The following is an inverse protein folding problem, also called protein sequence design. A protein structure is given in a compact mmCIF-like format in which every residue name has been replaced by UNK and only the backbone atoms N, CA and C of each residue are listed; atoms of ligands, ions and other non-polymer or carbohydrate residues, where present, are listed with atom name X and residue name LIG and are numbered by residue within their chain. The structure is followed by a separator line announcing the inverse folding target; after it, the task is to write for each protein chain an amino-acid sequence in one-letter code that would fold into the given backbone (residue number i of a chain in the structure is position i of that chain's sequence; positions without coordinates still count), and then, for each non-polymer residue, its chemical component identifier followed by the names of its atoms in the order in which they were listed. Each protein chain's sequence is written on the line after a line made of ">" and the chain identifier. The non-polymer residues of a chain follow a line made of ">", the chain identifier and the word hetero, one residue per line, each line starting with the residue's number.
data_IF_800304537891
#
_entry.id   IF_800304537891
#
_cell.length_a   1.000
_cell.length_b   1.000
_cell.length_c   1.000
_cell.angle_alpha   90.00
_cell.angle_beta   90.00
_cell.angle_gamma   90.00
#
_symmetry.space_group_name_H-M   'P 1'
#
loop_
_entity.id
_entity.type
_entity.pdbx_description
1 polymer ?
#
# COMPACT_ATOMS: atom_id res chain seq x y z
N UNK A 1 9.64 7.59 15.45
CA UNK A 1 10.74 7.63 14.48
C UNK A 1 11.17 5.74 14.34
N UNK A 2 11.30 5.15 15.76
CA UNK A 2 11.18 3.98 15.97
C UNK A 2 11.15 2.72 15.14
N UNK A 3 9.32 2.91 14.72
CA UNK A 3 8.65 2.29 13.84
C UNK A 3 8.56 2.22 12.57
N UNK A 4 9.39 3.30 12.02
CA UNK A 4 9.76 3.80 10.58
C UNK A 4 10.90 3.00 10.18
N UNK A 5 12.34 3.26 11.02
CA UNK A 5 13.21 2.45 11.23
C UNK A 5 13.20 0.92 11.31
N UNK A 6 12.07 0.21 12.13
CA UNK A 6 11.73 -1.05 12.52
C UNK A 6 11.42 -1.49 11.33
N UNK A 7 10.21 -0.92 10.30
CA UNK A 7 9.94 -1.23 9.51
C UNK A 7 10.58 -1.47 8.10
N UNK A 8 11.82 -0.50 8.22
CA UNK A 8 13.08 -0.09 6.70
C UNK A 8 13.55 -1.34 7.05
N UNK A 9 14.21 -1.97 8.39
CA UNK A 9 14.77 -3.23 8.58
C UNK A 9 14.24 -4.69 8.30
N UNK A 10 12.50 -4.48 8.61
CA UNK A 10 11.93 -5.77 8.49
C UNK A 10 12.00 -5.55 6.79
N UNK A 11 11.42 -5.13 6.35
CA UNK A 11 11.67 -5.07 4.83
C UNK A 11 13.17 -5.53 3.64
N UNK A 12 14.14 -5.19 4.60
CA UNK A 12 15.85 -5.64 4.39
C UNK A 12 15.44 -7.17 4.89
N UNK A 13 15.12 -7.99 5.54
CA UNK A 13 15.00 -9.28 6.17
C UNK A 13 13.87 -9.85 5.10
N UNK A 14 12.91 -9.48 4.61
CA UNK A 14 11.63 -10.11 4.00
C UNK A 14 12.21 -9.77 2.40
N UNK A 15 13.33 -9.44 2.04
CA UNK A 15 13.31 -9.82 0.36
C UNK A 15 13.44 -10.89 0.08
N UNK A 16 12.82 -11.12 -1.28
CA UNK A 16 12.79 -12.50 -1.63
C UNK A 16 11.94 -13.32 -0.86
N UNK A 17 11.22 -12.90 0.29
CA UNK A 17 10.84 -14.06 0.73
C UNK A 17 8.96 -14.36 0.02
N UNK A 18 9.45 -15.45 -0.26
CA UNK A 18 7.83 -16.42 -1.02
C UNK A 18 6.66 -16.56 -0.17
N UNK A 19 7.06 -16.75 1.24
CA UNK A 19 5.68 -16.78 2.15
C UNK A 19 5.55 -15.49 3.05
N UNK A 20 6.37 -14.80 2.37
CA UNK A 20 5.36 -13.30 3.33
C UNK A 20 4.31 -13.26 3.11
N UNK A 21 3.33 -13.37 4.41
CA UNK A 21 1.62 -13.72 4.63
C UNK A 21 1.31 -11.57 4.13
N UNK A 22 -0.13 -11.85 3.96
CA UNK A 22 -1.30 -10.62 3.58
C UNK A 22 -0.85 -9.95 5.06
N UNK A 23 -0.58 -10.21 6.26
CA UNK A 23 -0.30 -9.42 7.45
C UNK A 23 0.78 -9.14 7.79
N UNK A 24 1.85 -9.73 6.96
CA UNK A 24 3.33 -9.21 7.30
C UNK A 24 3.09 -7.70 6.57
N UNK A 25 2.58 -8.08 5.18
CA UNK A 25 2.59 -6.51 4.41
C UNK A 25 2.16 -5.58 5.04
N UNK A 26 0.78 -5.53 5.97
CA UNK A 26 -0.15 -4.64 6.01
C UNK A 26 0.82 -4.17 7.53
N UNK A 27 1.62 -4.97 8.07
CA UNK A 27 2.57 -4.67 9.09
C UNK A 27 3.44 -3.81 8.99
N UNK A 28 4.14 -4.20 7.71
CA UNK A 28 5.40 -3.66 7.42
C UNK A 28 4.88 -1.88 6.65
N UNK A 29 3.48 -2.20 5.64
CA UNK A 29 3.02 -0.84 5.47
C UNK A 29 2.96 0.09 6.31
N UNK A 30 1.51 -0.36 7.63
CA UNK A 30 1.67 0.70 8.49
C UNK A 30 3.07 0.93 9.42
N UNK A 31 3.71 0.57 9.46
CA UNK A 31 5.28 1.11 10.54
C UNK A 31 6.25 1.98 9.44
N UNK A 32 6.09 2.07 8.23
CA UNK A 32 6.77 2.65 6.92
C UNK A 32 6.21 3.74 6.91
N UNK A 33 4.37 3.83 6.10
CA UNK A 33 4.30 4.75 5.56
C UNK A 33 2.57 5.32 6.37
N UNK A 34 2.15 4.19 6.78
CA UNK A 34 1.21 4.77 7.81
C UNK A 34 1.49 5.34 8.87
N UNK A 35 2.46 5.06 9.45
CA UNK A 35 2.84 5.64 10.99
C UNK A 35 3.20 6.99 10.47
N UNK A 36 3.74 7.51 9.79
CA UNK A 36 3.54 9.04 9.80
C UNK A 36 2.49 10.03 9.05
N UNK A 37 1.05 9.08 8.57
CA UNK A 37 0.08 9.58 8.39
C UNK A 37 -0.24 9.74 9.41
N UNK A 38 -0.85 8.74 10.37
CA UNK A 38 -1.29 8.54 11.79
C UNK A 38 -0.67 9.38 12.44
N UNK A 39 0.46 10.05 12.63
CA UNK A 39 1.27 10.76 13.08
C UNK A 39 0.85 12.23 12.85
N UNK A 40 1.10 12.52 11.97
CA UNK A 40 0.54 13.85 10.92
C UNK A 40 -0.81 14.27 11.86
N UNK A 41 -1.67 13.30 11.64
CA UNK A 41 -2.83 13.60 11.59
C UNK A 41 -3.14 13.94 13.53
N UNK A 42 -2.72 12.80 14.39
CA UNK A 42 -3.10 12.81 15.41
C UNK A 42 -2.42 14.20 16.23
N UNK A 43 -0.89 14.52 15.87
CA UNK A 43 -0.27 15.85 16.06
C UNK A 43 -1.25 17.32 15.34
N UNK A 44 -2.25 17.17 14.43
CA UNK A 44 -2.69 18.40 14.17
C UNK A 44 -3.77 18.49 15.09
N UNK A 45 -4.91 16.88 15.27
CA UNK A 45 -5.70 17.55 16.36
C UNK A 45 -5.39 18.21 17.50
N UNK A 46 -4.06 17.25 18.39
CA UNK A 46 -3.73 17.73 19.55
C UNK A 46 -3.14 19.15 19.81
N UNK A 47 -2.53 19.70 18.61
CA UNK A 47 -2.15 21.24 18.44
C UNK A 47 -3.12 22.02 18.45
N UNK A 48 -4.72 21.50 17.82
CA UNK A 48 -5.50 22.32 17.67
C UNK A 48 -6.51 22.10 18.71
N UNK A 49 -6.26 21.81 19.66
CA UNK A 49 -7.02 21.70 20.98
C UNK A 49 -8.14 20.40 21.14
N UNK A 50 -8.02 19.78 20.34
CA UNK A 50 -8.69 18.23 20.42
C UNK A 50 -9.04 17.76 21.12
N UNK A 51 -10.35 16.90 21.79
CA UNK A 51 -10.21 15.49 22.36
C UNK A 51 -9.35 14.75 22.42
N UNK A 52 -9.55 13.66 23.23
CA UNK A 52 -8.81 12.27 23.06
C UNK A 52 -9.77 11.17 21.75
N UNK A 53 -11.00 11.13 21.91
CA UNK A 53 -11.54 10.94 21.18
C UNK A 53 -11.58 11.79 19.02
N UNK A 54 -11.49 12.77 19.43
CA UNK A 54 -11.22 13.19 18.05
C UNK A 54 -9.74 12.96 17.78
N UNK A 55 -9.00 13.01 18.49
CA UNK A 55 -7.43 12.83 18.06
C UNK A 55 -7.35 11.07 18.10
N UNK A 56 -8.18 10.38 19.02
CA UNK A 56 -7.50 9.20 18.18
C UNK A 56 -8.97 8.78 16.88
N UNK A 57 -10.14 9.54 16.45
CA UNK A 57 -10.52 9.21 15.11
C UNK A 57 -9.55 9.92 13.73
N UNK A 58 -8.71 10.99 14.29
CA UNK A 58 -7.55 12.10 13.04
C UNK A 58 -6.48 10.59 13.07
N UNK A 59 -6.10 10.04 13.96
CA UNK A 59 -5.04 9.06 14.05
C UNK A 59 -5.11 8.14 12.61
N UNK A 60 -6.73 7.35 13.34
CA UNK A 60 -7.02 6.35 12.44
C UNK A 60 -7.59 6.58 10.95
N UNK A 61 -8.09 8.12 10.93
CA UNK A 61 -7.91 8.30 9.50
C UNK A 61 -6.84 8.32 8.74
N UNK A 62 -5.52 9.04 9.16
CA UNK A 62 -4.14 9.10 9.23
C UNK A 62 -4.01 7.38 8.47
N UNK A 63 -3.83 7.02 9.40
CA UNK A 63 -3.39 5.38 9.38
C UNK A 63 -3.74 4.84 8.09
N UNK A 64 -5.14 4.86 8.12
CA UNK A 64 -6.22 4.10 7.12
C UNK A 64 -5.93 4.75 5.45
N UNK A 65 -5.52 6.09 5.70
CA UNK A 65 -5.25 6.87 4.34
C UNK A 65 -3.99 6.23 3.92
N UNK A 66 -2.91 6.30 4.71
CA UNK A 66 -1.32 5.67 4.70
C UNK A 66 -1.55 4.45 4.60
N UNK A 67 -2.13 3.29 5.35
CA UNK A 67 -2.52 2.35 4.02
C UNK A 67 -3.16 2.10 2.26
N UNK A 68 -3.85 2.70 2.50
CA UNK A 68 -4.80 3.12 1.19
C UNK A 68 -3.59 3.63 0.10
N UNK A 69 -3.01 4.64 1.00
CA UNK A 69 -1.61 5.09 0.19
C UNK A 69 -0.77 4.15 -0.47
N UNK A 70 0.30 3.58 0.36
CA UNK A 70 0.63 2.40 -0.31
C UNK A 70 0.47 1.45 -1.47
N UNK A 71 -1.10 0.79 -1.04
CA UNK A 71 -1.90 0.12 -2.26
C UNK A 71 -1.77 0.61 -3.10
N UNK A 72 -2.21 1.65 -2.62
CA UNK A 72 -2.17 2.28 -4.37
C UNK A 72 -0.84 2.87 -4.91
N UNK A 73 -0.15 3.07 -4.40
CA UNK A 73 1.73 2.95 -5.22
C UNK A 73 2.07 1.63 -5.61
N UNK A 74 1.50 0.39 -4.81
CA UNK A 74 2.02 -1.30 -5.13
C UNK A 74 1.44 -1.03 -6.82
N UNK A 75 -0.17 -1.12 -6.63
CA UNK A 75 -0.69 -0.88 -7.62
C UNK A 75 -0.05 -0.36 -9.24
N UNK A 76 0.50 1.25 -8.74
CA UNK A 76 0.90 1.82 -9.85
C UNK A 76 1.96 1.13 -10.38
N UNK A 77 3.16 0.49 -9.62
CA UNK A 77 4.09 -0.18 -9.76
C UNK A 77 3.84 -1.16 -11.19
N UNK A 78 2.58 -1.77 -11.28
CA UNK A 78 2.51 -3.08 -11.52
C UNK A 78 1.77 -2.48 -13.22
N UNK A 79 1.11 -1.36 -13.13
CA UNK A 79 -0.24 -1.12 -13.62
C UNK A 79 0.32 0.66 -14.63
N UNK A 80 1.51 0.89 -14.04
CA UNK A 80 1.63 2.20 -14.95
C UNK A 80 2.44 1.92 -15.86
N UNK A 81 1.70 2.60 -16.70
CA UNK A 81 2.50 2.89 -18.42
C UNK A 81 4.07 3.39 -18.30
N UNK A 82 4.58 2.88 -19.45
CA UNK A 82 5.99 2.96 -19.85
C UNK A 82 6.16 4.62 -19.84
N UNK A 83 5.10 5.60 -19.87
CA UNK A 83 5.35 7.16 -19.48
C UNK A 83 6.36 7.64 -18.58
N UNK A 84 6.01 7.24 -17.29
CA UNK A 84 6.13 6.96 -15.90
C UNK A 84 7.97 6.46 -16.16
N UNK A 85 9.08 7.70 -16.53
CA UNK A 85 10.11 7.21 -16.42
C UNK A 85 11.04 7.03 -15.56
N UNK A 86 10.41 6.17 -14.57
CA UNK A 86 11.52 5.14 -13.31
C UNK A 86 11.11 3.92 -14.13
N UNK A 87 12.29 3.01 -13.43
CA UNK A 87 12.22 1.36 -13.67
C UNK A 87 10.58 0.78 -12.68
N UNK A 88 9.70 0.87 -13.38
CA UNK A 88 8.80 -0.06 -13.46
C UNK A 88 8.99 -1.06 -12.34
N UNK A 89 9.65 -1.22 -12.08
CA UNK A 89 10.20 -3.33 -11.65
C UNK A 89 11.15 -2.99 -10.67
N UNK A 90 11.64 -1.93 -10.20
CA UNK A 90 12.94 -1.87 -8.94
C UNK A 90 12.49 -2.91 -7.72
N UNK A 91 11.17 -2.77 -7.13
CA UNK A 91 11.33 -3.82 -5.92
C UNK A 91 10.97 -5.15 -6.14
N UNK A 92 10.44 -5.01 -7.68
CA UNK A 92 11.06 -6.82 -8.14
C UNK A 92 12.35 -7.06 -8.16
N UNK A 93 13.16 -6.09 -8.93
CA UNK A 93 14.68 -6.27 -8.87
C UNK A 93 15.37 -6.60 -7.65
N UNK A 94 14.99 -6.09 -6.66
CA UNK A 94 15.18 -5.82 -5.58
C UNK A 94 14.53 -7.07 -4.40
N UNK A 95 13.70 -7.60 -4.91
CA UNK A 95 12.79 -8.46 -3.97
C UNK A 95 12.07 -8.13 -3.05
N UNK A 96 11.45 -6.69 -3.28
CA UNK A 96 10.74 -6.23 -2.37
C UNK A 96 9.33 -6.88 -3.37
N UNK A 97 8.05 -7.61 -2.54
CA UNK A 97 7.05 -8.12 -2.93
C UNK A 97 6.40 -7.75 -1.91
N UNK A 98 5.49 -6.56 -3.32
CA UNK A 98 4.32 -5.67 -2.95
C UNK A 98 2.67 -6.25 -3.22
N UNK A 99 1.82 -5.86 -3.02
CA UNK A 99 0.71 -6.64 -2.35
C UNK A 99 -0.02 -7.00 -3.87
N UNK A 100 -0.27 -6.60 -5.13
CA UNK A 100 -0.44 -7.32 -6.47
C UNK A 100 0.21 -9.23 -6.04
N UNK A 101 1.43 -8.88 -6.17
CA UNK A 101 1.96 -10.44 -5.95
C UNK A 101 2.30 -11.08 -4.90
N UNK A 102 1.71 -10.21 -3.85
CA UNK A 102 1.68 -11.63 -2.73
C UNK A 102 0.07 -12.07 -2.96
N UNK A 103 -0.69 -11.34 -3.69
CA UNK A 103 -2.11 -11.99 -3.70
C UNK A 103 -2.43 -12.60 -4.79
N UNK A 104 -0.88 -12.83 -5.89
CA UNK A 104 -1.37 -13.62 -6.75
C UNK A 104 -0.09 -15.21 -6.24
N UNK A 105 0.40 -15.05 -5.13
CA UNK A 105 1.09 -15.98 -4.55
C UNK A 105 0.17 -17.08 -3.88
N UNK A 106 -1.10 -16.29 -3.31
CA UNK A 106 -2.13 -17.01 -2.64
C UNK A 106 -2.82 -17.76 -3.33
N UNK A 107 -2.68 -17.89 -4.77
CA UNK A 107 -3.68 -18.54 -5.72
C UNK A 107 -2.79 -19.82 -6.64
N UNK A 108 -3.00 -20.62 -5.98
CA UNK A 108 -2.37 -22.13 -6.52
C UNK A 108 -2.19 -21.53 -8.14
N UNK A 109 -2.86 -21.66 -8.86
CA UNK A 109 -2.87 -21.22 -10.63
C UNK A 109 -2.07 -20.29 -10.62
N UNK A 110 -1.71 -19.00 -9.98
CA UNK A 110 -0.60 -18.25 -10.42
C UNK A 110 0.52 -18.32 -9.96
N UNK A 111 0.60 -18.91 -8.70
CA UNK A 111 1.65 -19.24 -7.82
C UNK A 111 3.02 -20.44 -8.45
N UNK A 112 2.41 -21.69 -9.57
CA UNK A 112 2.75 -22.11 -10.34
C UNK A 112 3.41 -21.81 -11.80
N UNK A 113 2.71 -20.69 -12.11
CA UNK A 113 3.37 -19.71 -12.94
C UNK A 113 4.78 -18.68 -12.63
N UNK A 114 4.36 -18.74 -11.59
CA UNK A 114 4.97 -17.14 -10.90
C UNK A 114 6.52 -17.48 -10.19
N UNK A 115 6.16 -18.69 -9.34
CA UNK A 115 7.49 -19.54 -8.60
C UNK A 115 8.91 -19.76 -9.46
N UNK A 116 8.94 -20.21 -10.96
CA UNK A 116 9.99 -20.93 -11.26
C UNK A 116 10.96 -19.50 -11.86
N UNK A 117 10.08 -18.49 -12.06
CA UNK A 117 10.67 -16.45 -12.38
C UNK A 117 11.68 -15.96 -11.12
N UNK A 118 10.42 -16.17 -9.96
CA UNK A 118 10.86 -15.36 -8.80
C UNK A 118 12.21 -16.25 -8.33
N UNK A 119 12.19 -17.82 -8.17
CA UNK A 119 13.29 -18.37 -8.02
C UNK A 119 14.84 -18.16 -8.61
N UNK A 120 14.73 -17.22 -9.81
CA UNK A 120 15.94 -16.20 -10.25
C UNK A 120 16.18 -15.63 -9.22
N UNK A 121 15.27 -15.13 -8.35
CA UNK A 121 15.98 -13.56 -7.42
C UNK A 121 16.75 -12.93 -8.39
N UNK A 122 17.94 -12.02 -8.24
CA UNK A 122 18.89 -11.25 -8.52
C UNK A 122 19.15 -11.53 -10.32
N UNK A 123 19.04 -13.16 -10.55
CA UNK A 123 18.75 -13.34 -11.29
C UNK A 123 17.97 -13.00 -12.57
N UNK A 124 17.15 -12.61 -12.41
CA UNK A 124 15.74 -11.81 -13.05
C UNK A 124 16.14 -11.62 -13.71
N UNK A 125 16.16 -11.53 -15.14
CA UNK A 125 16.55 -10.84 -16.65
C UNK A 125 14.80 -9.80 -16.61
N UNK A 126 15.10 -8.73 -17.37
CA UNK A 126 13.66 -7.83 -17.64
C UNK A 126 13.09 -8.11 -18.29
N UNK A 127 13.13 -9.34 -19.29
CA UNK A 127 11.89 -9.89 -19.66
C UNK A 127 11.06 -11.00 -18.52
N UNK A 128 11.77 -11.66 -17.65
CA UNK A 128 11.32 -12.13 -16.50
C UNK A 128 10.52 -11.24 -15.76
N UNK A 129 10.90 -10.23 -15.47
CA UNK A 129 9.99 -8.99 -14.71
C UNK A 129 9.04 -8.78 -15.29
N UNK A 130 8.85 -8.26 -16.70
CA UNK A 130 8.19 -8.02 -17.59
C UNK A 130 6.87 -9.48 -17.67
N UNK A 131 7.28 -10.24 -18.04
CA UNK A 131 6.73 -11.88 -17.77
C UNK A 131 5.20 -11.40 -16.47
N UNK A 132 6.02 -11.32 -15.15
CA UNK A 132 5.51 -11.72 -14.15
C UNK A 132 4.54 -10.09 -14.04
N UNK A 133 4.77 -8.85 -14.17
CA UNK A 133 3.58 -7.90 -14.66
C UNK A 133 2.62 -8.61 -15.51
N UNK A 134 2.62 -8.96 -16.86
CA UNK A 134 1.58 -9.24 -17.68
C UNK A 134 1.01 -10.23 -16.53
N UNK A 135 1.48 -10.97 -16.30
CA UNK A 135 0.33 -12.31 -15.44
C UNK A 135 -0.41 -11.93 -14.57
N UNK A 136 0.10 -10.79 -13.79
CA UNK A 136 -0.64 -9.85 -12.85
C UNK A 136 -1.70 -8.98 -13.31
N UNK A 137 -0.78 -8.46 -14.09
CA UNK A 137 -2.18 -7.34 -15.35
C UNK A 137 -3.42 -7.79 -15.55
N UNK A 138 -3.16 -9.31 -16.02
CA UNK A 138 -3.90 -10.25 -16.98
C UNK A 138 -4.67 -11.28 -15.83
N UNK A 139 -4.54 -10.80 -14.40
CA UNK A 139 -5.10 -11.87 -13.48
C UNK A 139 -6.43 -10.60 -12.65
N UNK A 140 -7.31 -11.31 -11.92
CA UNK A 140 -8.07 -10.54 -10.77
C UNK A 140 -7.03 -9.93 -9.50
N UNK A 141 -5.72 -9.92 -9.61
CA UNK A 141 -5.43 -9.77 -8.50
C UNK A 141 -5.35 -7.97 -8.71
N UNK A 142 -5.30 -7.53 -9.44
CA UNK A 142 -4.96 -5.74 -9.88
C UNK A 142 -6.60 -5.71 -9.30
N UNK A 143 -7.60 -6.07 -9.45
CA UNK A 143 -9.39 -5.42 -8.95
C UNK A 143 -9.55 -5.89 -7.49
N UNK A 144 -9.05 -7.21 -7.06
CA UNK A 144 -8.69 -7.34 -5.43
C UNK A 144 -8.18 -6.12 -4.82
N UNK A 145 -6.42 -5.94 -5.29
CA UNK A 145 -5.68 -4.96 -4.85
C UNK A 145 -6.21 -3.45 -4.72
N UNK A 146 -7.24 -3.23 -5.85
CA UNK A 146 -8.27 -1.98 -5.85
C UNK A 146 -9.07 -1.88 -4.51
N UNK A 147 -9.88 -2.95 -4.36
CA UNK A 147 -11.09 -3.29 -3.68
C UNK A 147 -10.31 -2.72 -2.66
N UNK A 148 -9.28 -3.60 -2.00
CA UNK A 148 -8.45 -3.70 -1.03
C UNK A 148 -7.71 -1.83 -1.04
N UNK A 149 -7.50 -1.11 -1.64
CA UNK A 149 -7.29 0.09 -1.02
C UNK A 149 -8.78 0.77 -1.14
N UNK A 150 -10.08 0.97 -1.51
CA UNK A 150 -11.16 1.62 -1.87
C UNK A 150 -11.90 1.27 -0.18
N UNK A 151 -11.62 -0.26 0.39
CA UNK A 151 -11.60 -0.22 1.57
C UNK A 151 -11.47 0.46 2.67
N UNK A 152 -9.86 0.37 3.10
CA UNK A 152 -8.69 1.55 3.30
C UNK A 152 -9.44 3.03 3.01
N UNK A 153 -10.06 3.79 2.00
CA UNK A 153 -10.62 4.87 1.47
C UNK A 153 -11.51 5.12 2.38
N UNK A 154 -12.49 4.03 2.48
CA UNK A 154 -13.72 3.67 2.91
C UNK A 154 -13.64 4.04 4.64
N UNK A 155 -12.57 3.45 5.29
CA UNK A 155 -12.75 3.57 6.52
C UNK A 155 -11.63 4.56 7.01
N UNK A 156 -10.73 5.14 6.39
CA UNK A 156 -10.44 6.06 6.57
C UNK A 156 -11.88 7.75 6.24
N UNK A 157 -12.76 7.59 5.51
CA UNK A 157 -13.75 8.43 5.60
C UNK A 157 -14.71 8.85 6.78
N UNK A 158 -14.96 7.09 7.03
CA UNK A 158 -16.03 6.95 8.68
C UNK A 158 -14.85 7.03 9.80
N UNK A 159 -13.83 7.33 9.57
CA UNK A 159 -13.02 7.97 11.00
C UNK A 159 -13.41 9.61 11.22
N UNK A 160 -14.37 10.26 10.42
CA UNK A 160 -14.18 12.13 10.25
C UNK A 160 -15.53 11.87 10.79
N UNK A 161 -16.52 10.89 10.96
CA UNK A 161 -18.08 10.92 11.45
C UNK A 161 -18.09 11.39 11.81
N UNK A 162 -17.60 11.55 13.27
CA UNK A 162 -17.54 12.27 14.60
C UNK A 162 -17.54 13.77 14.58
N UNK A 163 -16.66 14.29 13.51
CA UNK A 163 -16.62 15.98 13.07
C UNK A 163 -17.90 16.41 12.67
N UNK A 164 -18.43 18.05 12.81
CA UNK A 164 -19.31 18.43 12.45
C UNK A 164 -18.54 18.86 10.68
N UNK A 165 -19.96 18.77 9.75
CA UNK A 165 -19.47 18.79 8.82
C UNK A 165 -18.85 20.71 8.83
N UNK A 166 -17.72 21.07 8.13
CA UNK A 166 -17.25 22.00 7.72
C UNK A 166 -16.36 22.19 6.57
N UNK A 167 -15.51 22.57 6.41
CA UNK A 167 -14.58 23.00 5.08
C UNK A 167 -13.26 22.05 5.25
N UNK A 168 -12.79 21.97 6.52
CA UNK A 168 -11.98 21.07 6.82
C UNK A 168 -12.18 19.57 6.37
N UNK A 169 -13.57 19.24 7.11
CA UNK A 169 -13.62 17.84 7.20
C UNK A 169 -14.05 17.60 6.07
N UNK A 170 -14.90 18.21 5.16
CA UNK A 170 -14.88 18.17 3.75
C UNK A 170 -13.70 17.95 2.85
N UNK A 171 -12.56 18.88 3.07
CA UNK A 171 -11.60 18.60 2.32
C UNK A 171 -10.97 17.37 2.59
N UNK A 172 -10.72 16.85 3.87
CA UNK A 172 -10.02 15.37 4.46
C UNK A 172 -10.90 14.79 3.70
N UNK A 173 -12.07 14.80 4.18
CA UNK A 173 -12.91 13.54 3.51
C UNK A 173 -12.93 13.58 1.84
N UNK A 174 -12.55 14.53 0.83
CA UNK A 174 -11.63 14.12 -0.71
C UNK A 174 -10.26 13.95 -0.50
N UNK A 175 -9.85 13.89 0.41
CA UNK A 175 -8.00 13.68 -0.05
C UNK A 175 -8.04 12.12 -0.50
N UNK A 176 -9.27 11.15 0.60
CA UNK A 176 -8.59 10.01 -0.22
C UNK A 176 -10.02 8.98 -0.78
N UNK A 177 -10.57 9.91 -1.08
CA UNK A 177 -11.33 9.61 -2.88
C UNK A 177 -10.40 10.72 -3.90
N UNK A 178 -9.55 11.75 -3.84
CA UNK A 178 -8.49 11.45 -5.29
C UNK A 178 -7.24 10.91 -5.51
N UNK A 179 -6.91 10.02 -4.20
CA UNK A 179 -6.17 9.55 -4.01
C UNK A 179 -6.50 7.50 -4.99
N UNK A 180 -7.52 7.50 -4.95
CA UNK A 180 -8.12 6.14 -5.82
C UNK A 180 -8.46 6.99 -7.33
N UNK A 181 -8.93 8.35 -7.25
CA UNK A 181 -8.98 8.92 -9.00
C UNK A 181 -7.53 9.25 -9.89
N UNK A 182 -6.57 8.78 -9.31
CA UNK A 182 -5.19 9.18 -9.49
C UNK A 182 -4.79 8.41 -10.31
N UNK A 183 -5.53 6.74 -10.12
CA UNK A 183 -4.38 5.76 -10.21
C UNK A 183 -5.15 4.84 -11.28
N UNK A 184 -6.50 5.16 -11.56
CA UNK A 184 -7.79 5.01 -12.51
C UNK A 184 -8.05 5.68 -13.61
#
# INVERSE_FOLDING_TARGET
>A
MSHILNGELGQMAERFNLEQTFTDYLNDIKGKTAALFRLAAEEGAHFAGGNAEQSTALANFGENLGIAFQIVDDLLDYTGSAKLNKPTLEDLATGVYSLPLLLALDQPELKTKLLPILNKKHQMSVSDMQLIQEILVNSAVIEKSRKLAQEYVQKAVDCLDIFQNNSATTLLKKMPQQLLKRSF
#
